data_IF_551978176802
#
_entry.id   IF_551978176802
#
_cell.length_a   1.000
_cell.length_b   1.000
_cell.length_c   1.000
_cell.angle_alpha   90.00
_cell.angle_beta   90.00
_cell.angle_gamma   90.00
#
_symmetry.space_group_name_H-M   'P 1'
#
loop_
_entity.id
_entity.type
_entity.pdbx_description
1 polymer ?
#
# COMPACT_ATOMS: atom_id res chain seq x y z
N UNK A 1 2.26 -2.11 31.11
CA UNK A 1 1.94 -1.22 30.59
C UNK A 1 1.81 -1.12 29.33
N UNK A 2 0.88 -1.75 28.57
CA UNK A 2 0.86 -1.40 27.18
C UNK A 2 0.93 -0.22 26.29
N UNK A 3 2.00 0.08 25.77
CA UNK A 3 2.17 1.65 24.97
C UNK A 3 1.18 1.43 24.25
N UNK A 4 0.64 3.30 24.00
CA UNK A 4 -0.77 3.42 22.94
C UNK A 4 -0.50 2.65 21.70
N UNK A 5 0.29 2.59 21.07
CA UNK A 5 1.03 1.74 19.79
C UNK A 5 0.39 0.54 19.96
N UNK A 6 0.53 -0.28 20.96
CA UNK A 6 0.33 -1.40 21.47
C UNK A 6 -0.86 -1.69 21.29
N UNK A 7 -1.70 -0.77 22.20
CA UNK A 7 -2.88 -0.37 22.16
C UNK A 7 -4.12 -0.35 21.03
N UNK A 8 -2.99 0.59 20.17
CA UNK A 8 -3.68 0.78 18.54
C UNK A 8 -3.72 -0.56 17.91
N UNK A 9 -2.54 -1.28 17.55
CA UNK A 9 -2.47 -2.68 17.11
C UNK A 9 -3.37 -3.94 18.00
N UNK A 10 -3.58 -3.68 19.12
CA UNK A 10 -4.87 -4.43 19.49
C UNK A 10 -5.47 -4.47 19.48
N UNK A 11 -6.32 -3.17 18.99
CA UNK A 11 -7.54 -3.12 18.64
C UNK A 11 -7.91 -2.98 17.35
N UNK A 12 -6.76 -2.73 16.38
CA UNK A 12 -6.81 -3.12 14.95
C UNK A 12 -6.88 -4.89 14.57
N UNK A 13 -6.07 -5.41 15.55
CA UNK A 13 -6.73 -6.83 15.36
C UNK A 13 -8.10 -7.80 15.45
N UNK A 14 -8.76 -6.85 16.06
CA UNK A 14 -9.95 -7.54 16.41
C UNK A 14 -10.97 -7.49 14.96
N UNK A 15 -9.82 -6.39 13.68
CA UNK A 15 -10.29 -6.40 12.29
C UNK A 15 -9.72 -7.10 11.66
N UNK A 16 -8.60 -7.75 12.02
CA UNK A 16 -7.82 -8.82 11.23
C UNK A 16 -6.98 -9.35 12.43
N UNK A 17 -7.02 -10.65 12.70
CA UNK A 17 -6.28 -11.43 13.32
C UNK A 17 -4.74 -11.68 13.15
N UNK A 18 -4.78 -11.74 12.09
CA UNK A 18 -3.30 -12.00 11.38
C UNK A 18 -2.27 -11.20 12.22
N UNK A 19 -2.53 -9.80 12.60
CA UNK A 19 -1.88 -8.89 13.31
C UNK A 19 -1.25 -9.28 14.96
N UNK A 20 -2.20 -10.40 15.06
CA UNK A 20 -1.97 -10.95 16.87
C UNK A 20 -1.73 -12.41 17.00
N UNK A 21 -1.60 -13.11 15.80
CA UNK A 21 -0.58 -14.56 15.84
C UNK A 21 0.26 -14.52 14.76
N UNK A 22 0.73 -13.01 14.94
CA UNK A 22 2.05 -13.26 13.99
C UNK A 22 2.08 -13.83 12.26
N UNK A 23 1.50 -13.54 12.04
CA UNK A 23 1.44 -14.20 10.35
C UNK A 23 2.46 -14.26 9.78
N UNK A 24 2.91 -15.06 9.15
CA UNK A 24 4.53 -15.04 8.24
C UNK A 24 3.90 -14.17 7.41
N UNK A 25 3.26 -14.51 6.08
CA UNK A 25 2.84 -13.11 5.17
C UNK A 25 2.53 -12.19 5.28
N UNK A 26 1.69 -11.63 6.72
CA UNK A 26 1.92 -10.50 7.06
C UNK A 26 3.35 -9.37 7.83
N UNK A 27 3.47 -10.26 8.37
CA UNK A 27 4.73 -9.62 9.31
C UNK A 27 5.69 -9.41 7.97
N UNK A 28 5.97 -10.50 6.88
CA UNK A 28 6.97 -10.12 5.80
C UNK A 28 6.32 -8.94 5.04
N UNK A 29 5.35 -8.63 5.11
CA UNK A 29 5.07 -7.29 3.84
C UNK A 29 4.60 -6.21 4.78
N UNK A 30 4.54 -6.59 6.01
CA UNK A 30 4.99 -5.17 6.73
C UNK A 30 6.47 -4.52 7.20
N UNK A 31 6.94 -5.37 7.63
CA UNK A 31 8.59 -5.57 7.39
C UNK A 31 9.22 -4.80 6.11
N UNK A 32 8.62 -5.50 5.25
CA UNK A 32 9.23 -4.65 4.02
C UNK A 32 8.98 -3.14 3.62
N UNK A 33 7.03 -3.21 4.16
CA UNK A 33 6.40 -1.66 3.94
C UNK A 33 7.50 -0.51 4.91
N UNK A 34 7.29 -0.93 6.05
CA UNK A 34 8.06 -0.21 7.08
C UNK A 34 9.82 0.20 7.10
N UNK A 35 10.29 -0.93 5.95
CA UNK A 35 11.90 -0.86 6.05
C UNK A 35 12.15 -0.27 4.46
N UNK A 36 11.59 -0.16 3.42
CA UNK A 36 11.64 -0.20 1.96
C UNK A 36 11.15 1.28 1.48
N UNK A 37 9.55 1.11 1.91
CA UNK A 37 8.45 1.48 1.04
C UNK A 37 8.22 2.82 2.20
N UNK A 38 7.94 2.78 3.63
CA UNK A 38 8.28 4.11 4.05
C UNK A 38 9.20 5.07 3.72
N UNK A 39 10.34 4.92 3.45
CA UNK A 39 11.51 6.10 3.47
C UNK A 39 11.44 6.15 2.18
N UNK A 40 11.52 5.72 1.04
CA UNK A 40 11.03 5.67 0.11
C UNK A 40 9.94 6.68 -0.40
N UNK A 41 8.64 6.47 0.08
CA UNK A 41 7.64 7.18 0.40
C UNK A 41 8.22 8.52 0.47
N UNK A 42 9.25 8.74 1.94
CA UNK A 42 9.92 10.43 2.29
C UNK A 42 10.16 10.51 1.42
N UNK A 43 11.23 10.06 0.64
CA UNK A 43 12.14 10.19 -0.92
C UNK A 43 11.19 10.96 -1.99
N UNK A 44 10.27 10.34 -2.20
CA UNK A 44 9.40 10.74 -3.29
C UNK A 44 8.70 11.91 -2.87
N UNK A 45 8.24 12.42 -1.78
CA UNK A 45 7.59 13.75 -1.33
C UNK A 45 9.06 14.81 -1.32
N UNK A 46 10.06 14.29 -0.94
CA UNK A 46 11.27 15.33 -0.79
C UNK A 46 11.68 15.73 -2.76
N UNK A 47 11.29 14.36 -3.59
CA UNK A 47 11.85 14.59 -5.40
C UNK A 47 10.77 15.80 -5.27
N UNK A 48 9.22 15.68 -5.13
CA UNK A 48 7.82 16.27 -5.13
C UNK A 48 8.60 18.14 -4.57
N UNK A 49 9.15 18.37 -3.29
CA UNK A 49 9.28 19.65 -3.00
C UNK A 49 10.78 20.40 -3.50
N UNK A 50 11.71 19.38 -4.49
CA UNK A 50 12.68 19.63 -4.82
C UNK A 50 12.58 19.85 -6.43
N UNK A 51 11.61 19.68 -7.00
CA UNK A 51 11.10 19.54 -8.04
C UNK A 51 12.17 18.52 -9.14
N UNK A 52 12.15 17.39 -8.53
CA UNK A 52 13.19 16.25 -9.24
C UNK A 52 12.34 15.36 -10.08
N UNK A 53 12.59 15.63 -11.19
CA UNK A 53 12.23 14.82 -12.19
C UNK A 53 12.16 13.41 -12.44
N UNK A 54 13.54 13.07 -12.03
CA UNK A 54 13.29 11.06 -11.59
C UNK A 54 12.23 10.66 -10.00
N UNK A 55 11.99 11.80 -9.89
CA UNK A 55 10.68 11.53 -8.90
C UNK A 55 9.87 10.59 -9.11
N UNK A 56 9.50 10.73 -10.42
CA UNK A 56 8.70 9.49 -11.40
C UNK A 56 9.11 8.33 -11.00
N UNK A 57 10.24 7.55 -11.37
CA UNK A 57 10.73 6.37 -11.14
C UNK A 57 10.22 5.90 -9.83
N UNK A 58 10.76 6.49 -8.50
CA UNK A 58 10.61 6.38 -6.98
C UNK A 58 9.24 6.27 -6.87
N UNK A 59 7.98 7.41 -7.43
CA UNK A 59 6.90 6.98 -7.44
C UNK A 59 6.00 6.25 -7.54
N UNK A 60 6.42 6.01 -9.07
CA UNK A 60 5.67 4.52 -9.63
C UNK A 60 6.24 3.14 -8.87
N UNK A 61 7.11 2.85 -8.39
CA UNK A 61 7.63 1.97 -7.86
C UNK A 61 7.08 1.76 -6.31
N UNK A 62 6.99 2.74 -5.85
CA UNK A 62 6.00 2.59 -4.25
C UNK A 62 4.42 2.47 -4.65
N UNK A 63 4.06 3.38 -5.77
CA UNK A 63 2.79 3.28 -5.78
C UNK A 63 2.34 1.84 -6.29
N UNK A 64 3.35 1.17 -6.44
CA UNK A 64 2.93 -0.32 -7.57
C UNK A 64 2.81 -1.11 -6.37
N UNK A 65 4.31 -1.30 -5.62
CA UNK A 65 4.18 -1.75 -4.67
C UNK A 65 3.01 -1.93 -3.21
N UNK A 66 2.44 -0.88 -3.22
CA UNK A 66 1.26 -0.41 -2.32
C UNK A 66 0.03 -0.88 -2.67
N UNK A 67 -0.45 -0.87 -4.46
CA UNK A 67 -1.59 -1.66 -4.71
C UNK A 67 -1.38 -2.88 -4.90
N UNK A 68 -0.26 -3.38 -4.87
CA UNK A 68 0.35 -4.92 -4.73
C UNK A 68 -0.11 -5.70 -3.32
N UNK A 69 1.09 -4.66 -2.60
CA UNK A 69 0.48 -5.10 -1.06
C UNK A 69 -0.58 -5.41 -0.73
N UNK A 70 -1.63 -4.74 -1.43
CA UNK A 70 -3.49 -4.18 -0.62
C UNK A 70 -3.89 -5.41 -1.31
N UNK A 71 -3.47 -5.95 -3.10
CA UNK A 71 -3.86 -6.98 -3.17
C UNK A 71 -3.99 -8.11 -2.78
N UNK A 72 -2.99 -8.29 -2.61
CA UNK A 72 -2.48 -9.96 -1.58
C UNK A 72 -3.02 -9.48 -0.06
N UNK A 73 -2.97 -8.47 0.87
CA UNK A 73 -3.53 -8.76 1.47
C UNK A 73 -5.26 -8.83 1.66
N UNK A 74 -6.05 -8.36 0.37
CA UNK A 74 -7.67 -8.86 0.31
C UNK A 74 -7.47 -10.27 0.11
N UNK A 75 -6.60 -10.71 -1.43
CA UNK A 75 -6.42 -12.05 -2.00
C UNK A 75 -6.13 -13.75 -0.67
N UNK A 76 -5.14 -13.11 0.21
CA UNK A 76 -5.25 -14.41 1.13
C UNK A 76 -6.20 -14.68 2.36
N UNK A 77 -6.35 -13.18 2.52
CA UNK A 77 -8.31 -12.93 3.61
C UNK A 77 -8.87 -14.21 2.77
N UNK A 78 -9.22 -13.58 1.63
CA UNK A 78 -10.08 -14.07 0.55
C UNK A 78 -10.02 -15.66 0.37
N UNK A 79 -8.70 -16.34 0.06
CA UNK A 79 -8.40 -17.47 -0.29
C UNK A 79 -8.30 -18.41 1.33
N UNK A 80 -7.61 -18.31 2.15
CA UNK A 80 -8.01 -18.61 3.29
C UNK A 80 -9.52 -18.50 3.94
N UNK A 81 -10.26 -18.12 3.86
CA UNK A 81 -11.80 -18.14 4.04
C UNK A 81 -12.22 -19.45 3.08
N UNK A 82 -12.02 -18.82 1.88
CA UNK A 82 -12.40 -19.82 1.28
C UNK A 82 -12.25 -21.24 1.25
N UNK A 83 -10.39 -21.95 1.32
CA UNK A 83 -10.32 -22.85 1.54
C UNK A 83 -10.30 -23.24 3.14
N UNK A 84 -10.14 -22.49 3.98
CA UNK A 84 -10.21 -22.95 5.22
C UNK A 84 -10.80 -23.05 6.19
N UNK A 85 -11.71 -22.11 5.69
CA UNK A 85 -13.53 -21.55 6.29
C UNK A 85 -12.66 -20.28 7.63
N UNK A 86 -11.76 -20.05 7.51
CA UNK A 86 -11.18 -19.09 8.62
C UNK A 86 -11.49 -17.70 8.39
N UNK A 87 -12.43 -17.37 9.49
CA UNK A 87 -12.46 -15.14 9.55
C UNK A 87 -11.40 -15.10 10.26
N UNK A 88 -10.70 -14.12 9.35
CA UNK A 88 -9.95 -13.44 10.25
C UNK A 88 -10.67 -12.28 11.38
N UNK A 89 -11.36 -11.36 10.54
CA UNK A 89 -12.32 -10.41 10.82
C UNK A 89 -13.59 -11.02 11.66
N UNK A 90 -13.91 -10.10 12.84
CA UNK A 90 -15.08 -10.02 13.58
C UNK A 90 -15.79 -9.59 12.82
N UNK A 91 -17.56 -10.34 12.81
CA UNK A 91 -18.56 -10.38 12.10
C UNK A 91 -19.11 -9.03 12.27
N UNK A 92 -18.94 -8.03 12.60
CA UNK A 92 -19.38 -6.93 12.79
C UNK A 92 -19.34 -5.83 12.13
N UNK A 93 -19.78 -5.10 11.92
CA UNK A 93 -19.96 -4.26 10.34
C UNK A 93 -18.91 -3.45 10.75
N UNK A 94 -18.63 -2.58 11.77
CA UNK A 94 -16.80 -2.19 12.48
C UNK A 94 -16.29 -2.64 12.24
N UNK A 95 -15.61 -3.54 12.20
CA UNK A 95 -14.59 -4.35 12.10
C UNK A 95 -14.33 -4.81 10.54
N UNK A 96 -15.04 -5.44 9.89
CA UNK A 96 -14.95 -5.95 8.50
C UNK A 96 -15.24 -4.56 7.71
N UNK A 97 -16.55 -3.61 7.84
CA UNK A 97 -16.33 -2.40 6.46
C UNK A 97 -15.36 -1.81 7.17
N UNK A 98 -15.47 -0.84 7.99
CA UNK A 98 -14.71 0.69 8.40
C UNK A 98 -13.46 0.01 8.59
N UNK A 99 -12.98 -0.91 9.32
CA UNK A 99 -11.45 -1.44 9.88
C UNK A 99 -11.14 -1.61 8.20
N UNK A 100 -11.23 -2.80 8.42
CA UNK A 100 -10.69 -4.16 7.02
C UNK A 100 -10.69 -3.25 6.06
N UNK A 101 -11.97 -2.83 5.82
CA UNK A 101 -12.51 -2.51 4.01
C UNK A 101 -11.59 -0.88 3.84
N UNK A 102 -12.32 -0.03 4.82
CA UNK A 102 -12.11 1.67 5.08
C UNK A 102 -10.88 2.23 5.39
N UNK A 103 -10.31 1.58 6.15
CA UNK A 103 -8.77 1.81 6.52
C UNK A 103 -7.27 1.03 5.30
N UNK A 104 -8.04 0.03 4.36
CA UNK A 104 -6.87 -0.21 3.36
C UNK A 104 -7.40 0.30 2.37
N UNK A 105 -8.55 0.69 1.90
CA UNK A 105 -9.10 0.63 0.57
C UNK A 105 -8.06 2.22 -0.22
N UNK A 106 -8.07 3.24 1.05
CA UNK A 106 -7.09 4.32 0.79
C UNK A 106 -5.47 4.23 -0.07
N UNK A 107 -5.20 2.90 0.44
CA UNK A 107 -3.58 2.36 0.04
C UNK A 107 -3.70 1.41 -1.27
N UNK A 108 -4.96 1.40 -1.83
CA UNK A 108 -4.97 0.80 -2.97
C UNK A 108 -5.52 2.08 -3.96
N UNK A 109 -6.35 3.31 -4.01
CA UNK A 109 -6.93 4.25 -4.34
C UNK A 109 -6.12 4.96 -4.54
N UNK A 110 -5.44 6.09 -3.52
CA UNK A 110 -4.73 6.76 -3.75
C UNK A 110 -3.11 6.94 -5.06
N UNK A 111 -2.22 5.48 -4.29
CA UNK A 111 -1.33 4.92 -5.21
C UNK A 111 -1.66 4.82 -6.60
N UNK A 112 -2.93 4.41 -6.96
CA UNK A 112 -3.65 4.57 -8.64
C UNK A 112 -3.47 5.34 -9.03
N UNK A 113 -4.09 6.88 -7.99
CA UNK A 113 -4.12 7.86 -9.14
C UNK A 113 -2.54 8.61 -9.45
N UNK A 114 -2.18 8.35 -8.05
CA UNK A 114 -0.29 8.99 -8.13
C UNK A 114 0.25 8.23 -9.67
N UNK A 115 -0.11 6.80 -9.34
CA UNK A 115 0.71 6.09 -10.73
C UNK A 115 0.00 6.67 -12.33
N UNK A 116 -0.86 6.92 -12.28
CA UNK A 116 -1.37 7.71 -13.41
C UNK A 116 -1.29 8.45 -13.84
N UNK A 117 -0.49 9.49 -12.73
CA UNK A 117 -0.37 10.92 -13.07
C UNK A 117 1.25 11.27 -13.66
N UNK A 118 2.05 10.24 -12.53
CA UNK A 118 3.57 9.90 -13.25
C UNK A 118 3.89 9.21 -14.35
N UNK A 119 2.83 8.27 -14.82
CA UNK A 119 2.62 7.48 -16.29
C UNK A 119 2.59 8.72 -16.92
N UNK A 120 2.00 9.68 -16.78
CA UNK A 120 0.94 10.51 -18.18
C UNK A 120 2.16 11.29 -18.13
N UNK A 121 2.78 12.02 -17.04
CA UNK A 121 4.21 12.82 -16.82
C UNK A 121 4.82 12.00 -17.69
N UNK A 122 5.73 10.71 -17.46
CA UNK A 122 6.93 10.44 -17.97
C UNK A 122 6.35 9.60 -19.43
N UNK A 123 5.52 9.31 -20.11
CA UNK A 123 4.94 9.14 -21.05
C UNK A 123 4.84 10.71 -22.40
N UNK A 124 4.46 11.92 -21.82
CA UNK A 124 4.54 13.02 -22.06
C UNK A 124 6.17 13.45 -22.49
N UNK A 125 6.96 13.31 -21.90
CA UNK A 125 8.31 13.90 -21.77
C UNK A 125 8.93 13.12 -22.72
N UNK A 126 8.56 11.60 -23.26
CA UNK A 126 9.11 10.56 -23.78
C UNK A 126 8.54 11.13 -25.93
N UNK A 127 7.50 11.62 -25.60
CA UNK A 127 6.99 11.70 -27.03
C UNK A 127 7.63 12.82 -27.05
N UNK A 128 7.53 14.32 -26.34
CA UNK A 128 8.42 15.27 -26.55
C UNK A 128 10.02 14.92 -27.08
N UNK A 129 10.44 14.02 -26.33
CA UNK A 129 12.15 13.70 -26.85
C UNK A 129 11.95 12.94 -28.22
N UNK A 130 11.10 12.35 -28.56
CA UNK A 130 10.44 11.93 -29.64
C UNK A 130 10.37 12.55 -31.37
N UNK A 131 9.58 13.83 -30.60
CA UNK A 131 9.45 14.30 -31.63
C UNK A 131 10.83 15.42 -31.83
N UNK A 132 11.58 15.81 -30.91
CA UNK A 132 12.57 16.69 -31.26
C UNK A 132 13.97 15.77 -31.73
N UNK A 133 13.64 14.35 -32.01
CA UNK A 133 14.51 13.92 -32.58
C UNK A 133 14.38 13.53 -34.12
N UNK A 134 13.04 13.75 -34.51
CA UNK A 134 12.35 13.80 -35.98
C UNK A 134 12.94 15.04 -36.46
N UNK A 135 12.41 16.20 -35.84
CA UNK A 135 13.39 17.39 -36.47
C UNK A 135 14.76 17.14 -36.46
#
# INVERSE_FOLDING_TARGET
>A
MSTLFAQLWKEYALSDSRYLTHDIFTVSVETITCLAWGPLSFLTVFGILRDWHSRHVVQIIVCTAHVYGVALYYLTNWNESRVHGVAYSRPETLYFWVYYVGFNLPWAIVPLILLRDSWTHVSKAFAALEEKKRE
#
